data_IF_247914104610
#
_entry.id   IF_247914104610
#
_cell.length_a   1.000
_cell.length_b   1.000
_cell.length_c   1.000
_cell.angle_alpha   90.00
_cell.angle_beta   90.00
_cell.angle_gamma   90.00
#
_symmetry.space_group_name_H-M   'P 1'
#
loop_
_entity.id
_entity.type
_entity.pdbx_description
1 polymer ?
#
# COMPACT_ATOMS: atom_id res chain seq x y z
N UNK A 1 -1.84 21.50 13.44
CA UNK A 1 -1.15 21.19 12.61
C UNK A 1 0.78 20.37 13.72
N UNK A 2 1.48 20.70 14.45
CA UNK A 2 2.66 20.40 14.56
C UNK A 2 2.78 18.44 15.16
N UNK A 3 1.35 17.88 15.76
CA UNK A 3 1.16 16.37 16.16
C UNK A 3 1.07 15.80 15.26
N UNK A 4 0.40 16.16 14.03
CA UNK A 4 -0.23 15.35 12.59
C UNK A 4 1.01 14.97 12.06
N UNK A 5 2.37 16.50 11.70
CA UNK A 5 3.25 15.75 11.14
C UNK A 5 4.19 14.66 11.97
N UNK A 6 4.64 15.30 13.22
CA UNK A 6 5.12 14.65 14.03
C UNK A 6 4.91 12.74 14.00
N UNK A 7 3.81 12.48 14.15
CA UNK A 7 2.64 11.07 14.00
C UNK A 7 3.25 10.63 12.81
N UNK A 8 2.83 11.68 11.68
CA UNK A 8 2.61 11.14 10.41
C UNK A 8 4.07 10.95 9.76
N UNK A 9 5.25 11.80 10.36
CA UNK A 9 7.32 11.28 10.11
C UNK A 9 7.41 10.16 11.04
N UNK A 10 7.03 9.72 12.03
CA UNK A 10 7.27 8.27 13.01
C UNK A 10 6.98 7.50 12.31
N UNK A 11 5.71 7.35 11.80
CA UNK A 11 4.76 5.97 11.35
C UNK A 11 5.50 6.27 10.21
N UNK A 12 5.51 6.74 9.11
CA UNK A 12 6.36 6.56 8.13
C UNK A 12 8.06 5.97 8.53
N UNK A 13 8.77 6.58 9.04
CA UNK A 13 9.68 6.10 9.09
C UNK A 13 9.93 4.24 9.57
N UNK A 14 8.75 4.60 10.43
CA UNK A 14 8.82 2.51 11.24
C UNK A 14 8.30 1.58 10.42
N UNK A 15 7.04 2.30 9.21
CA UNK A 15 6.57 1.58 8.16
C UNK A 15 7.90 1.21 6.87
N UNK A 16 8.75 2.28 6.83
CA UNK A 16 9.45 2.12 6.05
C UNK A 16 11.14 0.96 6.56
N UNK A 17 10.89 1.14 7.59
CA UNK A 17 12.02 0.20 8.09
C UNK A 17 12.02 -1.54 8.56
N UNK A 18 10.15 -1.46 8.88
CA UNK A 18 9.41 -2.99 8.33
C UNK A 18 9.68 -3.19 6.61
N UNK A 19 9.12 -2.31 6.32
CA UNK A 19 9.23 -2.60 5.24
C UNK A 19 10.52 -3.31 4.43
N UNK A 20 11.70 -2.49 4.60
CA UNK A 20 12.78 -3.04 4.19
C UNK A 20 13.70 -4.12 4.72
N UNK A 21 12.83 -4.11 5.92
CA UNK A 21 13.50 -5.39 6.59
C UNK A 21 12.78 -6.96 5.88
N UNK A 22 11.58 -6.57 5.16
CA UNK A 22 10.83 -8.10 4.34
C UNK A 22 11.68 -7.83 2.79
N UNK A 23 12.60 -6.78 2.70
CA UNK A 23 13.24 -6.36 1.55
C UNK A 23 12.10 -5.69 0.17
N UNK A 24 11.05 -4.68 0.92
CA UNK A 24 10.06 -3.94 -0.12
C UNK A 24 10.69 -2.69 -0.10
N UNK A 25 10.12 -1.72 -0.86
CA UNK A 25 10.08 -0.33 -0.78
C UNK A 25 7.97 -0.02 -0.64
N UNK A 26 8.10 1.07 0.20
CA UNK A 26 6.45 1.65 -0.55
C UNK A 26 6.21 1.31 -1.26
N UNK A 27 6.38 1.85 -2.76
CA UNK A 27 6.04 1.62 -3.63
C UNK A 27 5.66 0.01 -4.15
N UNK A 28 7.03 -0.74 -4.10
CA UNK A 28 6.58 -2.32 -4.14
C UNK A 28 5.52 -2.38 -2.87
N UNK A 29 5.02 -2.27 -1.91
CA UNK A 29 4.24 -2.85 -1.51
C UNK A 29 2.64 -2.06 -1.63
N UNK A 30 2.45 -1.20 -2.48
CA UNK A 30 1.77 -0.85 -2.82
C UNK A 30 0.99 -1.89 -3.86
N UNK A 31 2.01 -1.94 -4.82
CA UNK A 31 1.89 -3.17 -5.89
C UNK A 31 1.20 -4.38 -5.48
N UNK A 32 2.09 -4.87 -4.39
CA UNK A 32 1.72 -6.32 -3.76
C UNK A 32 0.42 -6.20 -3.14
N UNK A 33 -0.14 -4.86 -2.24
CA UNK A 33 -1.66 -4.54 -1.67
C UNK A 33 -2.67 -4.89 -2.72
N UNK A 34 -2.32 -3.59 -4.50
CA UNK A 34 -3.09 -3.66 -5.40
C UNK A 34 -3.22 -4.86 -6.20
N UNK A 35 -2.18 -5.83 -6.33
CA UNK A 35 -2.80 -7.31 -6.36
C UNK A 35 -3.71 -8.09 -5.36
N UNK A 36 -3.48 -7.72 -4.13
CA UNK A 36 -4.01 -8.87 -3.26
C UNK A 36 -5.57 -8.07 -3.24
N UNK A 37 -6.02 -6.99 -3.44
CA UNK A 37 -6.87 -6.58 -3.99
C UNK A 37 -8.04 -6.79 -5.31
N UNK A 38 -7.15 -7.21 -6.14
CA UNK A 38 -7.80 -7.77 -7.37
C UNK A 38 -7.46 -9.48 -7.59
N UNK A 39 -7.98 -10.14 -6.50
CA UNK A 39 -7.75 -11.48 -6.67
C UNK A 39 -6.30 -12.65 -6.67
N UNK A 40 -4.96 -11.18 -6.60
CA UNK A 40 -4.19 -11.71 -6.58
C UNK A 40 -3.45 -11.64 -7.73
N UNK A 41 -3.77 -11.19 -8.88
CA UNK A 41 -3.05 -11.08 -10.25
C UNK A 41 -3.70 -9.29 -10.72
N UNK A 42 -3.05 -8.81 -11.59
CA UNK A 42 -3.72 -8.14 -12.52
C UNK A 42 -2.30 -7.84 -13.67
N UNK A 43 -2.83 -7.12 -14.72
CA UNK A 43 -2.12 -6.73 -15.88
C UNK A 43 -0.68 -5.37 -16.01
N UNK A 44 0.07 -5.98 -16.46
CA UNK A 44 0.99 -4.66 -16.14
C UNK A 44 0.72 -3.37 -16.20
N UNK A 45 -0.42 -2.84 -17.26
CA UNK A 45 -1.35 -1.96 -17.88
C UNK A 45 -1.89 -1.60 -16.64
N UNK A 46 -2.47 -2.14 -15.94
CA UNK A 46 -3.43 -2.03 -14.61
C UNK A 46 -3.24 -1.29 -13.45
N UNK A 47 -1.98 -1.68 -13.39
CA UNK A 47 -0.40 -1.55 -12.51
C UNK A 47 0.08 -0.24 -12.53
N UNK A 48 0.24 0.46 -13.90
CA UNK A 48 0.77 1.60 -14.56
C UNK A 48 -0.33 2.49 -14.19
N UNK A 49 -1.84 2.48 -14.52
CA UNK A 49 -2.46 3.33 -13.93
C UNK A 49 -2.93 3.61 -13.06
N UNK A 50 -3.08 2.46 -12.07
CA UNK A 50 -3.09 2.47 -10.74
C UNK A 50 -1.88 3.55 -9.81
N UNK A 51 -0.63 3.30 -10.24
CA UNK A 51 0.79 3.92 -9.80
C UNK A 51 0.53 5.51 -10.51
N UNK A 52 -0.16 5.70 -11.39
CA UNK A 52 0.27 6.95 -12.54
C UNK A 52 1.57 6.84 -12.97
N UNK A 53 2.18 6.34 -13.30
CA UNK A 53 3.97 6.04 -13.29
C UNK A 53 3.93 6.08 -15.36
N UNK A 54 4.85 5.98 -15.68
CA UNK A 54 5.76 5.28 -16.70
C UNK A 54 5.38 4.18 -16.74
N UNK A 55 5.42 3.18 -18.38
CA UNK A 55 5.99 2.21 -18.86
C UNK A 55 7.04 1.42 -18.03
N UNK A 56 8.51 2.39 -18.36
CA UNK A 56 9.59 1.37 -18.16
C UNK A 56 9.48 1.90 -16.86
N UNK A 57 9.35 2.50 -15.99
CA UNK A 57 9.19 2.74 -14.35
C UNK A 57 8.54 1.30 -13.60
N UNK A 58 7.32 0.95 -14.07
CA UNK A 58 6.28 -0.37 -13.41
C UNK A 58 7.45 -1.31 -14.21
N UNK A 59 7.90 -1.11 -15.15
CA UNK A 59 9.26 -2.72 -15.45
C UNK A 59 9.87 -2.87 -14.63
N UNK A 60 10.41 -1.84 -14.03
CA UNK A 60 11.44 -1.83 -13.13
C UNK A 60 11.17 -2.51 -12.02
N UNK A 61 9.87 -1.75 -11.64
CA UNK A 61 9.15 -1.98 -10.44
C UNK A 61 8.84 -3.45 -9.97
N UNK A 62 8.41 -3.87 -11.01
CA UNK A 62 7.76 -5.67 -11.13
C UNK A 62 8.71 -6.38 -11.63
N UNK A 63 9.93 -6.17 -11.71
CA UNK A 63 11.61 -7.02 -12.38
C UNK A 63 12.12 -7.59 -11.09
N UNK A 64 12.12 -5.91 -9.91
CA UNK A 64 12.27 -6.73 -9.02
C UNK A 64 11.60 -7.42 -7.79
N UNK A 65 10.20 -7.23 -8.21
CA UNK A 65 9.50 -7.65 -7.27
C UNK A 65 9.64 -9.55 -7.89
N UNK A 66 9.44 -9.25 -9.12
CA UNK A 66 10.34 -11.11 -9.31
C UNK A 66 11.48 -11.36 -9.61
N UNK A 67 12.41 -10.85 -9.20
CA UNK A 67 13.64 -11.25 -8.64
C UNK A 67 13.91 -11.58 -7.12
N UNK A 68 12.58 -11.08 -6.41
CA UNK A 68 12.53 -11.28 -5.24
C UNK A 68 11.65 -12.32 -4.93
N UNK A 69 10.96 -13.05 -5.63
CA UNK A 69 10.27 -13.73 -5.51
C UNK A 69 8.85 -13.57 -5.07
N UNK A 70 8.21 -12.03 -5.37
CA UNK A 70 6.89 -11.70 -4.78
C UNK A 70 6.03 -11.76 -5.93
N UNK A 71 6.56 -11.66 -6.73
CA UNK A 71 5.51 -12.28 -7.99
C UNK A 71 6.06 -12.69 -8.70
N UNK A 72 5.09 -13.19 -9.58
CA UNK A 72 5.39 -14.03 -11.50
C UNK A 72 4.72 -13.62 -12.31
N UNK A 73 5.24 -13.79 -13.70
CA UNK A 73 4.55 -13.52 -15.15
C UNK A 73 4.11 -14.66 -15.36
N UNK A 74 3.07 -14.55 -16.07
CA UNK A 74 2.42 -15.18 -17.30
C UNK A 74 1.67 -14.81 -18.28
N UNK A 75 1.94 -14.77 -19.41
CA UNK A 75 1.05 -14.24 -20.59
C UNK A 75 -0.66 -14.67 -20.23
N UNK A 76 -1.33 -13.35 -20.74
CA UNK A 76 -2.57 -13.26 -20.76
C UNK A 76 -3.33 -13.89 -22.24
N UNK A 77 -3.61 -14.69 -21.83
CA UNK A 77 -4.71 -15.56 -22.67
C UNK A 77 -5.67 -15.08 -23.77
N UNK A 78 -6.34 -14.10 -23.63
CA UNK A 78 -6.73 -12.80 -24.32
C UNK A 78 -5.78 -12.22 -25.28
N UNK A 79 -4.76 -11.79 -24.85
CA UNK A 79 -3.90 -11.14 -25.67
C UNK A 79 -2.60 -11.24 -25.25
N UNK A 80 -1.57 -11.96 -25.97
CA UNK A 80 -0.50 -12.74 -25.55
C UNK A 80 0.62 -11.48 -25.63
N UNK A 81 0.21 -10.19 -26.00
CA UNK A 81 1.68 -8.95 -25.36
C UNK A 81 0.78 -8.72 -24.04
N UNK A 82 0.59 -8.87 -23.17
CA UNK A 82 -0.07 -8.63 -22.01
C UNK A 82 0.44 -9.29 -21.44
N UNK A 83 1.19 -8.91 -19.75
CA UNK A 83 1.76 -10.01 -19.18
C UNK A 83 0.41 -9.87 -17.81
N UNK A 84 0.35 -11.22 -17.66
CA UNK A 84 -0.31 -11.14 -16.06
C UNK A 84 0.72 -10.98 -15.26
N UNK A 85 0.48 -10.35 -13.92
CA UNK A 85 1.50 -10.48 -12.98
C UNK A 85 0.57 -11.23 -11.67
N UNK A 86 1.47 -12.16 -10.94
CA UNK A 86 0.37 -12.86 -10.12
C UNK A 86 1.21 -12.80 -8.47
N UNK A 87 0.82 -12.68 -7.65
CA UNK A 87 1.13 -12.62 -6.37
C UNK A 87 1.94 -14.53 -6.00
N UNK A 88 3.12 -14.61 -5.53
CA UNK A 88 3.45 -15.87 -5.20
C UNK A 88 2.88 -15.96 -3.98
N UNK A 89 3.16 -17.17 -3.26
CA UNK A 89 3.09 -17.73 -1.52
C UNK A 89 3.95 -16.54 -0.53
N UNK A 90 5.08 -16.62 -1.10
CA UNK A 90 6.19 -15.63 -0.69
C UNK A 90 5.00 -14.26 -0.12
N UNK A 91 5.12 -13.65 -1.12
CA UNK A 91 4.15 -12.34 -0.98
C UNK A 91 3.29 -12.34 -0.20
N UNK A 92 2.01 -13.88 -0.01
CA UNK A 92 1.16 -13.42 0.50
C UNK A 92 1.30 -13.93 1.93
N UNK A 93 2.60 -14.86 2.33
CA UNK A 93 3.09 -14.41 3.58
C UNK A 93 3.52 -13.21 3.89
N UNK A 94 4.47 -12.57 3.65
CA UNK A 94 4.15 -11.46 3.60
C UNK A 94 3.81 -10.25 4.16
N UNK A 95 2.58 -10.42 3.39
CA UNK A 95 1.07 -9.59 3.62
C UNK A 95 0.86 -9.94 5.18
N UNK A 96 0.77 -11.10 5.51
CA UNK A 96 -0.05 -11.43 6.61
C UNK A 96 0.56 -10.78 8.33
N UNK A 97 2.30 -10.84 7.29
CA UNK A 97 3.07 -10.29 8.67
C UNK A 97 3.57 -9.00 8.82
N UNK A 98 2.69 -8.26 8.00
CA UNK A 98 2.96 -7.11 8.12
C UNK A 98 1.86 -6.35 8.53
N UNK A 99 0.74 -7.05 8.20
CA UNK A 99 -0.62 -7.15 8.92
C UNK A 99 -0.29 -7.02 9.90
N UNK A 100 0.31 -8.22 10.54
CA UNK A 100 0.09 -8.33 11.70
C UNK A 100 1.19 -7.61 12.96
N UNK A 101 2.41 -6.42 12.25
CA UNK A 101 3.19 -5.79 12.66
C UNK A 101 2.34 -4.49 12.65
N UNK A 102 1.58 -4.26 11.88
CA UNK A 102 0.70 -2.95 12.01
C UNK A 102 -0.22 -3.33 13.15
N UNK A 103 -1.34 -4.32 13.30
CA UNK A 103 -2.03 -4.41 14.12
C UNK A 103 -1.35 -4.32 15.75
N UNK A 104 0.02 -4.59 15.81
CA UNK A 104 0.64 -4.68 17.07
C UNK A 104 0.91 -3.23 17.36
N UNK A 105 1.38 -2.35 16.28
CA UNK A 105 1.56 -0.95 16.08
C UNK A 105 0.52 -0.27 16.88
N UNK A 106 -0.69 -0.36 15.91
CA UNK A 106 -1.99 0.26 16.40
C UNK A 106 -2.48 0.09 17.82
N UNK A 107 -2.06 -1.10 17.89
CA UNK A 107 -2.79 -1.51 19.72
C UNK A 107 -1.71 -0.97 20.50
N UNK A 108 -0.78 -0.52 20.26
CA UNK A 108 0.09 0.23 21.23
C UNK A 108 0.17 1.52 21.29
N UNK A 109 -0.11 2.18 20.15
CA UNK A 109 -0.40 3.75 19.20
C UNK A 109 -1.27 3.93 20.38
N UNK A 110 -2.43 2.79 20.47
CA UNK A 110 -3.81 3.66 21.24
C UNK A 110 -3.97 2.97 22.96
N UNK A 111 -2.51 2.18 23.04
CA UNK A 111 -3.13 1.97 24.36
C UNK A 111 -3.69 2.47 25.87
N UNK A 112 -3.12 4.13 25.94
CA UNK A 112 -3.29 4.85 26.68
C UNK A 112 -5.07 5.07 26.43
N UNK A 113 -5.66 5.20 25.40
CA UNK A 113 -6.78 5.72 25.05
C UNK A 113 -7.92 4.97 25.34
N UNK A 114 -9.11 5.27 25.93
CA UNK A 114 -10.27 4.42 26.14
C UNK A 114 -10.78 4.30 24.97
N UNK A 115 -11.58 2.67 25.29
CA UNK A 115 -12.27 2.32 23.74
C UNK A 115 -13.26 3.79 22.66
N UNK A 116 -13.72 4.35 23.92
CA UNK A 116 -14.55 5.82 23.42
C UNK A 116 -13.87 6.83 23.04
N UNK A 117 -12.42 7.12 23.85
CA UNK A 117 -11.74 8.36 22.80
C UNK A 117 -11.07 7.65 21.78
N UNK A 118 -11.15 6.33 21.30
CA UNK A 118 -10.69 5.66 19.99
C UNK A 118 -11.80 5.50 19.41
N UNK A 119 -12.75 5.35 19.42
CA UNK A 119 -13.73 6.00 18.29
C UNK A 119 -14.41 7.19 18.19
N UNK A 120 -14.29 8.08 19.20
CA UNK A 120 -14.27 9.56 18.82
C UNK A 120 -13.30 10.23 18.37
N UNK A 121 -11.46 9.83 18.08
CA UNK A 121 -10.51 10.57 17.44
C UNK A 121 -10.65 9.62 15.61
N UNK A 122 -11.41 8.49 15.82
CA UNK A 122 -11.31 8.23 14.67
C UNK A 122 -12.56 8.78 13.86
N UNK A 123 -14.14 9.27 14.48
CA UNK A 123 -14.84 9.96 13.84
C UNK A 123 -14.18 11.75 13.68
N UNK A 124 -13.23 12.06 14.44
CA UNK A 124 -12.86 13.31 14.19
C UNK A 124 -11.55 13.21 12.61
N UNK A 125 -10.96 12.42 12.78
CA UNK A 125 -9.91 12.41 11.72
C UNK A 125 -10.68 11.87 10.93
N UNK A 126 -11.81 11.38 10.93
CA UNK A 126 -12.49 11.04 9.42
C UNK A 126 -13.51 12.42 9.00
N UNK A 127 -13.70 12.78 9.59
CA UNK A 127 -14.47 14.30 9.60
C UNK A 127 -13.43 15.44 8.85
N UNK A 128 -11.98 15.28 8.87
CA UNK A 128 -10.78 16.47 8.88
C UNK A 128 -10.33 15.51 7.40
N UNK A 129 -10.33 14.24 7.05
CA UNK A 129 -10.36 13.18 5.94
C UNK A 129 -11.52 13.66 4.97
N UNK A 130 -12.65 13.97 5.03
CA UNK A 130 -13.60 14.53 4.34
C UNK A 130 -13.15 15.78 4.22
N UNK A 131 -12.93 16.57 4.86
CA UNK A 131 -12.99 17.75 4.43
C UNK A 131 -11.74 18.51 3.71
N UNK A 132 -10.62 17.33 3.44
CA UNK A 132 -9.66 17.75 2.42
C UNK A 132 -10.05 17.49 1.03
N UNK A 133 -11.11 16.26 0.98
CA UNK A 133 -11.37 15.69 0.02
C UNK A 133 -12.55 16.66 -1.01
N UNK A 134 -13.70 17.45 0.17
CA UNK A 134 -14.04 18.72 -0.58
C UNK A 134 -13.20 19.81 -1.20
N UNK A 135 -12.44 20.14 -0.72
CA UNK A 135 -11.03 21.29 -1.17
C UNK A 135 -10.62 20.91 -2.33
N UNK A 136 -10.36 19.69 -3.21
CA UNK A 136 -10.10 19.17 -4.52
C UNK A 136 -11.09 19.12 -5.27
N UNK A 137 -12.58 19.28 -5.18
CA UNK A 137 -14.03 19.47 -5.99
C UNK A 137 -13.65 21.19 -6.55
N UNK A 138 -13.53 21.85 -5.47
CA UNK A 138 -13.75 22.89 -5.96
C UNK A 138 -12.69 23.65 -6.39
N UNK A 139 -11.12 23.22 -6.73
CA UNK A 139 -10.28 24.02 -7.94
C UNK A 139 -11.08 23.89 -8.98
N UNK A 140 -10.97 24.85 -9.81
CA UNK A 140 -11.53 25.56 -11.58
C UNK A 140 -10.26 25.01 -11.72
N UNK A 141 -10.38 24.20 -13.25
CA UNK A 141 -9.35 24.05 -13.61
C UNK A 141 -8.81 25.81 -14.20
#
# INVERSE_FOLDING_TARGET
>A
GVYFKLITDKLRTKADADLKAHGLTMTQSRVLCFLSDHNGEATQKEIEEFLSVTHPTVVGIVSRLEQNGFITFHPDSADKRNKIVVLTEKAVQVDKEMKEIIRRQDKKLFASLSEEQVKELTFLLQTIYENLNTEEEDTPC
#
